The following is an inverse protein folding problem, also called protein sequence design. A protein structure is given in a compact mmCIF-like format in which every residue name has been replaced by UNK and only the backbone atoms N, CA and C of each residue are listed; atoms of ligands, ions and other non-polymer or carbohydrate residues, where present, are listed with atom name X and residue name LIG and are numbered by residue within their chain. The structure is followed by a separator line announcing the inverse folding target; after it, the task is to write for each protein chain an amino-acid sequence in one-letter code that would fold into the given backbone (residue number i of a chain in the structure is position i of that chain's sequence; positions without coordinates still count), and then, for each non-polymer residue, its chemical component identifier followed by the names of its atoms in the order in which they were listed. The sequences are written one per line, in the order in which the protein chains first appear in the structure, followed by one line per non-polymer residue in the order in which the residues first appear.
data_IF_249458110645
#
_entry.id   IF_249458110645
#
_cell.length_a   1.000
_cell.length_b   1.000
_cell.length_c   1.000
_cell.angle_alpha   90.00
_cell.angle_beta   90.00
_cell.angle_gamma   90.00
#
_symmetry.space_group_name_H-M   'P 1'
#
loop_
_entity.id
_entity.type
_entity.pdbx_description
1 polymer ?
#
# COMPACT_ATOMS: atom_id res chain seq x y z
N UNK A 1 -11.66 5.41 15.80
CA UNK A 1 -12.63 4.68 14.82
C UNK A 1 -11.75 5.09 13.43
N UNK A 2 -12.03 5.99 12.99
CA UNK A 2 -11.69 5.80 11.54
C UNK A 2 -10.16 5.37 11.07
N UNK A 3 -9.44 5.95 11.77
CA UNK A 3 -7.56 5.55 11.84
C UNK A 3 -7.66 4.43 12.05
N UNK A 4 -8.02 3.71 12.86
CA UNK A 4 -7.82 1.76 12.53
C UNK A 4 -8.84 1.21 11.40
N UNK A 5 -9.69 1.95 11.02
CA UNK A 5 -10.39 1.25 9.70
C UNK A 5 -9.27 1.99 8.45
N UNK A 6 -8.66 2.93 8.70
CA UNK A 6 -7.32 2.99 7.96
C UNK A 6 -5.97 2.23 7.86
N UNK A 7 -5.98 1.97 9.40
CA UNK A 7 -4.99 0.91 9.06
C UNK A 7 -5.24 -0.66 8.62
N UNK A 8 -6.50 -0.71 8.90
CA UNK A 8 -6.70 -2.02 8.10
C UNK A 8 -6.55 -2.02 6.54
N UNK A 9 -7.31 -1.66 6.26
CA UNK A 9 -7.15 -0.84 3.97
C UNK A 9 -5.34 -1.00 4.13
N UNK A 10 -4.16 -0.81 5.28
CA UNK A 10 -2.99 -0.95 5.07
C UNK A 10 -2.16 -2.09 4.96
N UNK A 11 -2.78 -2.79 5.65
CA UNK A 11 -2.19 -4.05 6.02
C UNK A 11 -3.32 -5.00 4.98
N UNK A 12 -4.30 -4.57 4.43
CA UNK A 12 -4.89 -5.18 2.95
C UNK A 12 -3.42 -4.90 1.78
N UNK A 13 -3.59 -3.46 2.07
CA UNK A 13 -2.24 -3.45 0.66
C UNK A 13 -0.93 -4.27 1.10
N UNK A 14 -0.58 -4.27 2.20
CA UNK A 14 0.66 -4.76 2.86
C UNK A 14 0.48 -5.89 2.12
N UNK A 15 -0.33 -7.25 2.13
CA UNK A 15 -0.61 -8.53 2.06
C UNK A 15 -0.64 -8.47 0.53
N UNK A 16 -1.79 -7.30 -0.34
CA UNK A 16 -1.44 -7.72 -1.78
C UNK A 16 -0.67 -7.54 -2.33
N UNK A 17 0.90 -6.55 -1.67
CA UNK A 17 2.01 -6.20 -2.14
C UNK A 17 2.44 -7.57 -2.25
N UNK A 18 2.55 -8.31 -0.77
CA UNK A 18 3.75 -9.98 -0.69
C UNK A 18 2.98 -10.46 -1.21
N UNK A 19 2.29 -10.71 -1.85
CA UNK A 19 1.59 -12.13 -2.65
C UNK A 19 1.33 -11.66 -3.83
N UNK A 20 1.36 -10.59 -4.65
CA UNK A 20 1.58 -10.03 -5.92
C UNK A 20 3.36 -10.81 -6.02
N UNK A 21 4.20 -10.47 -5.01
CA UNK A 21 5.40 -10.64 -5.32
C UNK A 21 6.09 -12.35 -5.65
N UNK A 22 4.93 -13.12 -4.55
CA UNK A 22 5.30 -14.55 -4.34
C UNK A 22 4.43 -15.23 -5.53
N UNK A 23 3.30 -14.63 -5.98
CA UNK A 23 2.44 -15.55 -7.02
C UNK A 23 2.32 -14.03 -7.94
N UNK A 24 3.08 -14.03 -8.75
CA UNK A 24 2.67 -13.36 -9.89
C UNK A 24 1.23 -13.63 -10.83
N UNK A 25 0.86 -14.42 -11.08
CA UNK A 25 -0.06 -15.40 -11.63
C UNK A 25 -1.25 -16.05 -10.83
N UNK A 26 -1.15 -15.88 -9.61
CA UNK A 26 -2.84 -16.48 -9.36
C UNK A 26 -3.21 -14.83 -8.28
N UNK A 27 -2.70 -14.16 -8.20
CA UNK A 27 -3.24 -13.00 -7.06
C UNK A 27 -3.57 -12.32 -8.30
N UNK A 28 -5.18 -12.02 -8.29
CA UNK A 28 -5.66 -11.05 -9.62
C UNK A 28 -5.59 -10.10 -9.77
N UNK A 29 -4.38 -9.28 -10.75
CA UNK A 29 -4.36 -8.03 -11.33
C UNK A 29 -5.19 -6.97 -10.95
N UNK A 30 -6.26 -7.27 -10.92
CA UNK A 30 -7.42 -5.92 -10.13
C UNK A 30 -7.89 -6.03 -8.72
N UNK A 31 -7.44 -6.76 -8.14
CA UNK A 31 -7.25 -6.69 -6.29
C UNK A 31 -6.77 -6.16 -6.35
N UNK A 32 -4.78 -6.28 -6.98
CA UNK A 32 -3.58 -5.21 -6.00
C UNK A 32 -3.85 -3.73 -7.20
N UNK A 33 -4.62 -3.73 -8.15
CA UNK A 33 -5.04 -2.24 -8.60
C UNK A 33 -6.12 -1.40 -7.61
N UNK A 34 -6.98 -2.34 -6.94
CA UNK A 34 -7.64 -1.61 -6.14
C UNK A 34 -7.20 -1.49 -5.20
N UNK A 35 -6.01 -2.15 -4.34
CA UNK A 35 -5.51 -2.22 -3.46
C UNK A 35 -4.16 -0.63 -3.68
N UNK A 36 -3.52 -0.62 -4.96
CA UNK A 36 -3.12 1.05 -5.24
C UNK A 36 -3.98 1.72 -5.24
N UNK A 37 -4.96 1.53 -5.91
CA UNK A 37 -6.14 2.81 -6.45
C UNK A 37 -6.46 3.29 -4.28
N UNK A 38 -6.74 2.14 -3.56
CA UNK A 38 -7.21 3.01 -2.39
C UNK A 38 -6.05 3.57 -1.64
N UNK A 39 -4.44 3.28 -1.55
CA UNK A 39 -3.56 3.75 -1.08
C UNK A 39 -3.31 5.40 -1.82
N UNK A 40 -3.12 5.07 -3.20
CA UNK A 40 -3.25 6.76 -3.80
C UNK A 40 -4.32 7.73 -3.75
N UNK A 41 -5.75 7.38 -3.33
CA UNK A 41 -7.00 8.07 -3.17
C UNK A 41 -6.52 8.26 -1.17
N UNK A 42 -6.57 7.61 -0.74
CA UNK A 42 -6.24 7.67 0.80
C UNK A 42 -5.15 8.94 1.01
N UNK A 43 -3.63 8.22 0.47
CA UNK A 43 -2.37 9.02 0.26
C UNK A 43 -2.40 10.56 -0.38
N UNK A 44 -3.10 10.70 -1.70
CA UNK A 44 -3.50 11.95 -1.87
C UNK A 44 -4.13 13.24 -1.22
N UNK A 45 -5.47 12.44 -0.52
CA UNK A 45 -6.62 13.35 0.13
C UNK A 45 -6.00 13.75 1.62
N UNK A 46 -4.82 12.73 2.36
CA UNK A 46 -4.36 12.89 3.49
C UNK A 46 -3.01 13.74 3.26
N UNK A 47 -2.22 13.80 1.99
CA UNK A 47 -0.72 14.67 1.54
C UNK A 47 -1.18 16.06 0.92
N UNK A 48 -2.63 16.30 0.58
CA UNK A 48 -3.39 17.76 0.42
C UNK A 48 -3.24 18.49 1.48
N UNK A 49 -4.10 17.33 2.55
CA UNK A 49 -4.48 18.24 4.03
C UNK A 49 -2.34 18.35 5.03
N UNK A 50 -1.74 18.28 3.82
CA UNK A 50 0.00 18.54 4.71
C UNK A 50 0.54 17.43 5.07
N UNK A 51 0.10 16.33 5.63
CA UNK A 51 0.61 15.16 5.78
C UNK A 51 1.67 14.70 4.75
N UNK A 52 2.80 14.73 5.56
CA UNK A 52 4.20 14.45 4.57
C UNK A 52 4.44 12.51 4.61
N UNK A 53 3.93 12.27 5.64
CA UNK A 53 3.96 10.70 5.55
C UNK A 53 2.95 10.13 4.21
N UNK A 54 1.70 10.63 4.18
CA UNK A 54 0.85 10.12 3.18
C UNK A 54 1.09 10.29 1.95
N UNK A 55 2.64 11.40 1.45
CA UNK A 55 3.24 11.19 0.20
C UNK A 55 3.87 9.70 -0.49
N UNK A 56 4.18 9.11 1.07
CA UNK A 56 4.86 7.72 0.79
C UNK A 56 3.44 6.53 0.29
N UNK A 57 2.30 7.20 0.82
CA UNK A 57 1.86 5.89 0.54
C UNK A 57 1.22 5.87 -1.10
N UNK A 58 1.18 7.43 -1.70
CA UNK A 58 1.42 7.75 -2.92
C UNK A 58 2.20 6.81 -3.44
N UNK A 59 3.44 7.16 -3.19
CA UNK A 59 4.26 6.56 -3.62
C UNK A 59 4.64 5.01 -3.41
N UNK A 60 3.94 4.31 -2.54
CA UNK A 60 3.06 3.02 -2.55
C UNK A 60 2.46 2.59 -3.59
N UNK A 61 1.07 3.05 -3.46
CA UNK A 61 0.11 2.78 -4.52
C UNK A 61 0.78 2.61 -6.10
N UNK A 62 1.33 3.54 -6.39
CA UNK A 62 2.37 3.74 -7.88
C UNK A 62 2.97 2.73 -7.83
N UNK A 63 3.90 2.50 -6.80
CA UNK A 63 4.61 0.80 -6.98
C UNK A 63 3.56 -0.56 -6.68
N UNK A 64 2.68 -0.29 -6.30
CA UNK A 64 1.89 -1.37 -6.06
C UNK A 64 0.87 -1.19 -7.21
N UNK A 65 0.95 -0.12 -8.21
CA UNK A 65 -0.13 -0.25 -9.42
C UNK A 65 1.43 -1.10 -10.29
N UNK A 66 2.46 -0.68 -10.41
CA UNK A 66 3.91 -1.27 -11.31
C UNK A 66 3.83 -2.35 -11.17
N UNK A 67 3.85 -2.89 -10.13
CA UNK A 67 3.59 -4.16 -9.84
C UNK A 67 2.71 -5.05 -10.22
N UNK A 68 1.59 -4.43 -10.54
CA UNK A 68 0.64 -5.16 -11.20
C UNK A 68 0.49 -5.08 -12.69
N UNK A 69 1.54 -4.39 -13.04
CA UNK A 69 1.63 -4.51 -14.90
C UNK A 69 3.04 -5.90 -14.80
N UNK A 70 3.55 -5.84 -13.62
CA UNK A 70 5.10 -7.07 -13.46
C UNK A 70 6.15 -6.17 -13.37
N UNK A 71 5.80 -5.21 -13.16
CA UNK A 71 7.41 -4.58 -12.85
C UNK A 71 7.63 -4.92 -11.21
N UNK A 72 8.64 -5.44 -11.00
CA UNK A 72 8.97 -6.09 -9.54
C UNK A 72 10.37 -5.85 -9.11
N UNK A 73 10.30 -5.30 -8.57
CA UNK A 73 12.26 -4.46 -7.64
C UNK A 73 11.93 -5.33 -6.33
N UNK A 74 12.95 -6.08 -5.72
CA UNK A 74 13.16 -6.68 -4.70
C UNK A 74 12.71 -5.73 -3.31
N UNK A 75 14.10 -5.09 -3.57
CA UNK A 75 14.21 -3.78 -2.81
C UNK A 75 12.92 -2.82 -2.35
N UNK A 76 12.36 -2.44 -3.63
CA UNK A 76 11.29 -1.67 -3.31
C UNK A 76 10.25 -2.11 -3.18
N UNK A 77 9.68 -3.17 -3.08
CA UNK A 77 8.88 -4.26 -2.69
C UNK A 77 9.29 -4.54 -0.60
N UNK A 78 10.27 -4.54 -0.78
CA UNK A 78 10.45 -4.95 1.06
C UNK A 78 10.29 -3.52 1.37
N UNK A 79 10.45 -2.32 0.83
CA UNK A 79 10.71 -1.57 2.02
C UNK A 79 9.28 -0.41 1.78
N UNK A 80 8.13 -0.85 0.43
CA UNK A 80 6.90 -0.67 0.62
C UNK A 80 6.36 -1.44 1.45
N UNK A 81 6.33 -2.96 1.99
CA UNK A 81 5.70 -3.74 2.83
C UNK A 81 5.82 -2.99 4.04
N UNK A 82 7.83 -2.91 4.54
CA UNK A 82 7.79 -2.10 5.34
C UNK A 82 7.49 -1.29 6.21
N UNK A 83 7.20 -0.26 5.39
CA UNK A 83 6.59 1.12 5.49
C UNK A 83 4.82 0.78 5.92
N UNK A 84 4.42 0.06 5.36
CA UNK A 84 2.94 -0.75 5.10
C UNK A 84 2.85 -1.41 6.33
N UNK A 85 3.29 -1.91 6.94
CA UNK A 85 3.06 -2.65 8.08
C UNK A 85 3.48 -1.81 9.31
N UNK A 86 4.65 -0.76 9.21
CA UNK A 86 5.29 0.16 10.40
C UNK A 86 3.76 1.14 10.32
N UNK A 87 2.94 1.80 9.31
CA UNK A 87 2.35 2.62 9.35
C UNK A 87 1.30 1.95 9.62
N UNK A 88 0.79 0.82 9.83
CA UNK A 88 -0.56 0.04 10.28
C UNK A 88 -0.03 -0.18 12.00
N UNK A 89 0.71 -0.59 12.39
CA UNK A 89 1.21 -0.88 13.53
C UNK A 89 1.23 0.46 14.09
N UNK A 90 1.18 1.75 13.76
CA UNK A 90 1.17 3.19 14.30
C UNK A 90 -0.65 3.65 14.18
N UNK A 91 -1.33 2.91 12.83
CA UNK A 91 -2.48 3.24 13.31
C UNK A 91 -3.58 2.37 14.47
N UNK A 92 -2.86 1.03 14.63
CA UNK A 92 -3.47 0.73 16.17
C UNK A 92 -3.36 1.22 17.43
N UNK A 93 -2.20 1.36 17.33
CA UNK A 93 -1.51 1.42 18.85
C UNK A 93 -1.78 3.77 19.07
N UNK A 94 -2.12 3.97 18.08
CA UNK A 94 -2.59 5.70 18.28
C UNK A 94 -4.51 5.73 18.32
#
# INVERSE_FOLDING_TARGET
MLVKLMGLGDIFAAVMTIVATMHPVAASKQLIGYAAAYLVLKGGIFSLAGNIVSYIDVLCGVYIFLLSLGISLPLLTLFAVLFLVQKTAFSFFA
#
